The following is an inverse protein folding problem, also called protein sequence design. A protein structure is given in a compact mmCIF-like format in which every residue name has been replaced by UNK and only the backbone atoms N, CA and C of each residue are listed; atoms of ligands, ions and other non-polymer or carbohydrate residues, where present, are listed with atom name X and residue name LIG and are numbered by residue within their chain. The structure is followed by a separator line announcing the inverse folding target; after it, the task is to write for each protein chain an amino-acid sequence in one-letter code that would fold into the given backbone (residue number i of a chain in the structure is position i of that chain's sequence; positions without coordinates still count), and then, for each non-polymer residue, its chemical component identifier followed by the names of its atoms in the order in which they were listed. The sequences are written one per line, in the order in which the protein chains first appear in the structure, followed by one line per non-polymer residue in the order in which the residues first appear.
data_IF_394371814411
#
_entry.id   IF_394371814411
#
_cell.length_a   1.000
_cell.length_b   1.000
_cell.length_c   1.000
_cell.angle_alpha   90.00
_cell.angle_beta   90.00
_cell.angle_gamma   90.00
#
_symmetry.space_group_name_H-M   'P 1'
#
loop_
_entity.id
_entity.type
_entity.pdbx_description
1 polymer ?
#
# COMPACT_ATOMS: atom_id res chain seq x y z
N UNK A 1 17.17 -12.23 -15.78
CA UNK A 1 16.20 -13.36 -16.19
C UNK A 1 15.11 -12.34 -15.80
N UNK A 2 14.30 -11.78 -16.09
CA UNK A 2 12.63 -11.41 -15.60
C UNK A 2 11.72 -12.60 -15.74
N UNK A 3 11.63 -13.08 -14.48
CA UNK A 3 10.09 -13.90 -15.01
C UNK A 3 8.99 -13.54 -15.14
N UNK A 4 8.61 -13.53 -16.24
CA UNK A 4 7.61 -12.78 -17.00
C UNK A 4 6.37 -13.40 -16.57
N UNK A 5 6.45 -14.47 -15.60
CA UNK A 5 5.20 -15.60 -14.99
C UNK A 5 4.48 -14.65 -14.21
N UNK A 6 5.44 -14.20 -13.24
CA UNK A 6 4.81 -13.29 -11.99
C UNK A 6 4.24 -11.75 -12.60
N UNK A 7 4.60 -11.43 -13.22
CA UNK A 7 3.54 -10.07 -13.92
C UNK A 7 2.19 -10.18 -13.94
N UNK A 8 1.38 -10.90 -14.16
CA UNK A 8 0.10 -11.09 -14.80
C UNK A 8 -0.64 -11.17 -13.62
N UNK A 9 -0.38 -11.71 -12.82
CA UNK A 9 -0.64 -12.06 -11.13
C UNK A 9 -0.54 -10.82 -10.91
N UNK A 10 0.68 -10.34 -10.21
CA UNK A 10 0.85 -8.81 -9.69
C UNK A 10 -0.51 -8.14 -10.35
N UNK A 11 -0.35 -7.50 -11.56
CA UNK A 11 -1.36 -7.24 -12.27
C UNK A 11 -2.85 -7.75 -12.31
N UNK A 12 -3.16 -8.46 -12.62
CA UNK A 12 -4.33 -9.25 -11.86
C UNK A 12 -5.08 -8.71 -10.64
N UNK A 13 -4.24 -9.02 -9.53
CA UNK A 13 -4.75 -8.55 -8.04
C UNK A 13 -4.76 -7.36 -7.90
N UNK A 14 -4.17 -6.34 -8.47
CA UNK A 14 -3.72 -5.30 -8.62
C UNK A 14 -5.10 -4.59 -8.96
N UNK A 15 -5.63 -5.26 -10.67
CA UNK A 15 -6.67 -4.56 -11.14
C UNK A 15 -8.31 -5.17 -10.56
N UNK A 16 -7.94 -6.13 -9.87
CA UNK A 16 -9.48 -6.70 -9.29
C UNK A 16 -9.57 -6.10 -7.85
N UNK A 17 -8.39 -5.90 -7.00
CA UNK A 17 -8.55 -4.35 -6.05
C UNK A 17 -8.92 -3.35 -6.16
N UNK A 18 -8.81 -2.69 -7.29
CA UNK A 18 -9.33 -1.64 -8.23
C UNK A 18 -11.06 -1.57 -8.58
N UNK A 19 -11.23 -2.45 -9.07
CA UNK A 19 -12.40 -2.49 -9.25
C UNK A 19 -13.27 -2.72 -8.37
N UNK A 20 -12.81 -3.78 -7.78
CA UNK A 20 -13.82 -4.47 -6.31
C UNK A 20 -14.13 -2.19 -5.50
N UNK A 21 -12.59 -2.24 -5.04
CA UNK A 21 -13.03 -0.40 -4.69
C UNK A 21 -13.65 0.59 -5.88
N UNK A 22 -13.72 0.40 -6.69
CA UNK A 22 -14.15 1.29 -7.65
C UNK A 22 -16.13 0.87 -7.32
N UNK A 23 -16.25 -0.43 -7.50
CA UNK A 23 -17.79 -1.21 -6.90
C UNK A 23 -18.45 -0.44 -5.24
N UNK A 24 -17.44 -0.51 -4.67
CA UNK A 24 -17.87 -0.39 -3.33
C UNK A 24 -17.59 1.72 -3.46
N UNK A 25 -16.94 2.46 -4.37
CA UNK A 25 -17.10 3.54 -4.28
C UNK A 25 -18.34 3.96 -5.16
N UNK A 26 -18.92 3.17 -6.04
CA UNK A 26 -19.73 3.68 -6.79
C UNK A 26 -21.36 2.94 -6.00
N UNK A 27 -21.60 2.55 -5.03
CA UNK A 27 -22.65 1.93 -4.21
C UNK A 27 -23.05 2.67 -3.52
N UNK A 28 -24.57 3.38 -3.65
CA UNK A 28 -24.90 3.78 -1.84
C UNK A 28 -25.31 3.02 -0.83
N UNK A 29 -25.08 1.79 -1.08
CA UNK A 29 -25.08 0.85 0.06
C UNK A 29 -24.11 0.88 1.46
N UNK A 30 -23.02 1.83 0.24
CA UNK A 30 -21.54 0.99 1.54
C UNK A 30 -21.89 2.25 2.77
N UNK A 31 -21.77 1.73 3.93
CA UNK A 31 -21.83 2.73 5.47
C UNK A 31 -20.74 3.41 5.72
N UNK A 32 -19.99 1.94 6.06
CA UNK A 32 -18.19 2.99 5.74
C UNK A 32 -17.77 4.00 5.27
N UNK A 33 -17.95 4.74 4.40
CA UNK A 33 -17.95 6.30 4.02
C UNK A 33 -17.42 5.62 2.34
N UNK A 34 -17.94 6.39 1.27
CA UNK A 34 -17.46 6.20 -0.01
C UNK A 34 -16.20 6.38 -0.47
N UNK A 35 -15.67 7.70 0.51
CA UNK A 35 -14.21 7.93 0.31
C UNK A 35 -13.28 6.97 0.59
N UNK A 36 -13.51 6.35 0.99
CA UNK A 36 -12.08 4.80 1.53
C UNK A 36 -11.74 4.55 0.34
N UNK A 37 -12.72 3.79 -0.46
CA UNK A 37 -12.76 3.00 -1.59
C UNK A 37 -12.36 3.77 -2.93
N UNK A 38 -12.91 5.02 -2.41
CA UNK A 38 -12.30 5.79 -3.93
C UNK A 38 -10.86 5.92 -3.96
N UNK A 39 -10.44 6.30 -2.46
CA UNK A 39 -8.61 6.80 -2.80
C UNK A 39 -7.87 4.99 -2.92
N UNK A 40 -8.44 4.01 -2.33
CA UNK A 40 -8.07 2.96 -2.63
C UNK A 40 -8.29 2.52 -4.44
N UNK A 41 -9.02 3.08 -5.01
CA UNK A 41 -9.19 2.46 -5.96
C UNK A 41 -8.23 3.56 -6.95
N UNK A 42 -8.21 4.45 -6.54
CA UNK A 42 -7.12 5.53 -7.49
C UNK A 42 -6.05 5.20 -7.16
N UNK A 43 -5.53 5.01 -6.15
CA UNK A 43 -4.66 4.67 -5.53
C UNK A 43 -4.06 3.26 -6.27
N UNK A 44 -5.00 2.11 -6.44
CA UNK A 44 -4.76 1.02 -6.88
C UNK A 44 -4.10 1.14 -8.61
N UNK A 45 -4.93 1.96 -8.88
CA UNK A 45 -5.28 2.30 -10.51
C UNK A 45 -3.57 2.64 -10.60
N UNK A 46 -3.03 4.01 -10.33
CA UNK A 46 -1.89 4.46 -10.47
C UNK A 46 -0.94 3.60 -10.10
N UNK A 47 -0.57 2.84 -9.59
CA UNK A 47 0.22 1.10 -9.07
C UNK A 47 0.25 0.50 -10.15
N UNK A 48 -0.93 -0.08 -10.48
CA UNK A 48 -0.90 -0.78 -11.57
C UNK A 48 0.05 0.08 -13.19
N UNK A 49 -0.73 1.51 -13.22
CA UNK A 49 0.03 2.05 -14.49
C UNK A 49 1.67 2.27 -13.88
N UNK A 50 1.85 2.47 -12.84
CA UNK A 50 3.59 2.27 -12.64
C UNK A 50 4.01 1.42 -12.73
N UNK A 51 3.63 -0.36 -12.75
CA UNK A 51 4.37 -1.22 -12.61
C UNK A 51 4.54 -1.36 -14.14
N UNK A 52 2.91 -1.01 -15.20
CA UNK A 52 3.47 -1.21 -16.74
C UNK A 52 4.12 -0.22 -16.98
N UNK A 53 4.73 0.97 -17.23
CA UNK A 53 5.70 1.95 -17.35
C UNK A 53 6.99 1.39 -16.74
N UNK A 54 7.30 0.90 -15.30
CA UNK A 54 8.52 0.14 -14.96
C UNK A 54 8.63 -1.21 -15.77
N UNK A 55 7.71 -1.89 -15.87
CA UNK A 55 8.20 -3.39 -16.88
C UNK A 55 8.70 -3.03 -18.07
N UNK A 56 8.04 -1.38 -18.52
CA UNK A 56 8.70 -1.18 -20.30
C UNK A 56 9.96 -1.04 -20.16
N UNK A 57 10.50 -0.04 -19.02
CA UNK A 57 11.74 0.31 -18.96
C UNK A 57 12.58 -0.91 -18.78
N UNK A 58 12.33 -1.94 -17.79
CA UNK A 58 13.24 -2.77 -17.53
C UNK A 58 13.23 -4.22 -18.56
N UNK A 59 12.42 -4.34 -19.49
CA UNK A 59 12.26 -5.12 -20.47
C UNK A 59 13.45 -4.27 -21.89
N UNK A 60 12.83 -3.57 -21.78
CA UNK A 60 13.43 -2.75 -23.48
C UNK A 60 14.71 -1.88 -22.98
N UNK A 61 14.95 -0.95 -21.86
CA UNK A 61 16.06 0.04 -21.56
C UNK A 61 17.22 -0.81 -20.65
N UNK A 62 16.65 -1.75 -19.79
CA UNK A 62 18.08 -2.39 -19.36
C UNK A 62 18.47 -1.16 -17.79
N UNK A 63 18.20 -0.32 -18.02
CA UNK A 63 18.96 1.18 -17.29
C UNK A 63 17.19 1.27 -16.86
N UNK A 64 17.25 2.24 -15.39
CA UNK A 64 16.13 2.45 -14.55
C UNK A 64 16.51 3.65 -14.05
N UNK A 65 16.28 4.85 -14.56
CA UNK A 65 17.15 6.00 -14.04
C UNK A 65 16.07 6.12 -13.26
N UNK A 66 16.79 6.44 -11.93
CA UNK A 66 15.93 6.88 -10.63
C UNK A 66 15.89 7.82 -10.38
N UNK A 67 14.61 8.85 -10.02
CA UNK A 67 13.42 8.99 -10.35
C UNK A 67 13.25 8.85 -11.63
N UNK A 68 12.13 8.08 -12.46
CA UNK A 68 11.02 7.97 -13.66
C UNK A 68 9.72 8.32 -14.07
N UNK A 69 9.84 8.50 -14.98
CA UNK A 69 7.94 8.42 -15.17
C UNK A 69 7.38 7.97 -14.53
N UNK A 70 7.54 6.33 -13.97
CA UNK A 70 6.76 5.37 -12.98
C UNK A 70 6.58 6.23 -11.85
N UNK A 71 8.09 6.73 -11.34
CA UNK A 71 8.10 7.22 -9.49
C UNK A 71 7.03 8.23 -9.63
N UNK A 72 6.54 8.96 -10.22
CA UNK A 72 5.39 10.17 -10.14
C UNK A 72 3.94 9.32 -10.33
N UNK A 73 3.98 8.46 -10.71
CA UNK A 73 2.67 7.82 -10.82
C UNK A 73 2.70 6.77 -9.29
N UNK A 74 3.51 6.18 -8.95
CA UNK A 74 3.87 5.41 -7.67
C UNK A 74 3.72 6.58 -6.75
N UNK A 75 4.34 7.76 -6.79
CA UNK A 75 4.08 8.69 -5.25
C UNK A 75 2.39 9.30 -5.61
N UNK A 76 1.97 9.32 -6.54
CA UNK A 76 0.60 9.16 -6.93
C UNK A 76 -0.66 8.18 -5.99
N UNK A 77 0.25 6.84 -6.18
CA UNK A 77 -0.43 6.05 -6.22
C UNK A 77 -0.24 5.81 -4.11
N UNK A 78 0.80 5.74 -3.64
CA UNK A 78 0.78 6.34 -2.44
C UNK A 78 0.42 6.95 -1.86
N UNK A 79 0.27 8.52 -2.03
CA UNK A 79 -0.44 9.42 -1.34
C UNK A 79 -2.43 9.22 -1.11
N UNK A 80 -2.81 8.43 -2.25
CA UNK A 80 -4.18 7.96 -2.63
C UNK A 80 -4.14 6.82 -1.91
N UNK A 81 -3.45 6.10 -1.89
CA UNK A 81 -3.59 5.01 -0.82
C UNK A 81 -3.47 5.19 0.61
N UNK A 82 -2.53 6.26 0.77
CA UNK A 82 -2.65 6.54 2.39
C UNK A 82 -3.86 7.35 2.58
N UNK A 83 -4.24 8.80 1.76
CA UNK A 83 -5.59 8.90 2.06
C UNK A 83 -7.09 8.13 1.73
N UNK A 84 -6.94 6.87 1.43
CA UNK A 84 -7.90 6.02 1.07
C UNK A 84 -8.28 5.37 2.75
N UNK A 85 -7.15 5.17 3.52
CA UNK A 85 -7.17 3.96 4.22
C UNK A 85 -6.90 5.55 5.69
N UNK A 86 -6.82 6.90 5.41
CA UNK A 86 -7.26 7.64 6.43
C UNK A 86 -8.93 8.25 6.54
N UNK A 87 -9.33 8.12 5.40
CA UNK A 87 -10.23 7.81 5.70
C UNK A 87 -11.23 6.74 6.04
N UNK A 88 -10.67 5.59 6.52
CA UNK A 88 -11.07 4.18 7.37
C UNK A 88 -10.99 5.03 8.94
N UNK A 89 -10.15 5.65 9.14
CA UNK A 89 -10.06 6.31 10.72
C UNK A 89 -10.90 7.43 10.86
N UNK A 90 -10.72 8.43 9.94
CA UNK A 90 -11.21 9.47 10.28
C UNK A 90 -12.61 9.79 10.29
N UNK A 91 -13.58 10.53 11.05
CA UNK A 91 -14.60 11.08 12.03
C UNK A 91 -15.14 9.42 12.74
N UNK A 92 -14.20 8.59 12.65
CA UNK A 92 -14.76 7.85 13.89
C UNK A 92 -14.29 8.07 15.05
N UNK A 93 -14.60 7.98 16.23
CA UNK A 93 -14.25 7.81 18.02
C UNK A 93 -13.53 6.66 18.02
N UNK A 94 -12.68 6.64 17.95
CA UNK A 94 -11.97 5.81 18.64
C UNK A 94 -10.92 5.93 20.05
N UNK A 95 -11.58 5.29 20.65
CA UNK A 95 -10.81 5.07 21.46
C UNK A 95 -10.32 4.36 22.13
N UNK A 96 -8.66 4.88 21.91
CA UNK A 96 -7.48 4.29 22.44
C UNK A 96 -7.04 4.42 23.45
N UNK A 97 -6.42 3.08 24.03
CA UNK A 97 -6.03 3.88 25.85
C UNK A 97 -4.73 4.53 25.17
N UNK A 98 -3.98 4.84 26.58
CA UNK A 98 -2.76 5.59 26.29
C UNK A 98 -1.46 4.14 26.14
N UNK A 99 -1.77 2.86 26.23
CA UNK A 99 -0.80 2.01 26.30
C UNK A 99 -1.15 1.70 24.71
N UNK A 100 -2.20 1.71 23.96
CA UNK A 100 -2.37 1.48 22.94
C UNK A 100 -1.70 2.95 22.06
N UNK A 101 -2.11 4.06 22.62
CA UNK A 101 -1.03 5.46 21.50
C UNK A 101 0.71 4.93 21.79
N UNK A 102 0.90 4.17 22.89
CA UNK A 102 2.54 4.05 22.78
C UNK A 102 2.82 3.03 21.86
N UNK A 103 2.11 1.81 21.79
CA UNK A 103 2.18 0.90 20.90
C UNK A 103 2.37 1.74 19.32
N UNK A 104 1.91 2.46 19.02
CA UNK A 104 1.33 3.34 17.61
C UNK A 104 2.89 4.00 17.44
N UNK A 105 2.98 4.72 18.66
CA UNK A 105 4.27 5.53 18.41
C UNK A 105 5.68 4.68 18.42
N UNK A 106 5.31 3.77 19.00
CA UNK A 106 7.33 2.42 18.88
C UNK A 106 7.07 1.95 17.52
N UNK A 107 5.37 1.78 16.51
CA UNK A 107 5.73 0.99 15.89
C UNK A 107 6.10 1.71 14.73
N UNK A 108 5.99 3.25 14.84
CA UNK A 108 5.86 3.84 13.80
C UNK A 108 7.85 4.84 13.79
N UNK A 109 8.41 4.55 15.15
CA UNK A 109 9.48 4.96 15.37
C UNK A 109 10.70 4.15 15.12
N UNK A 110 10.15 2.45 15.19
CA UNK A 110 10.50 1.30 14.66
C UNK A 110 10.55 1.56 12.70
N UNK A 111 9.51 1.80 12.47
CA UNK A 111 9.30 1.41 10.91
C UNK A 111 10.55 2.62 10.08
N UNK A 112 9.90 4.01 10.96
CA UNK A 112 10.56 4.70 10.64
C UNK A 112 12.39 4.53 10.44
N UNK A 113 12.64 4.12 11.66
CA UNK A 113 14.46 3.72 11.48
C UNK A 113 14.63 2.84 10.57
N UNK A 114 14.07 1.69 10.56
CA UNK A 114 13.86 0.63 9.58
C UNK A 114 14.16 1.06 8.21
N UNK A 115 13.20 2.27 7.88
CA UNK A 115 13.12 3.03 6.57
C UNK A 115 14.44 3.64 6.21
N UNK A 116 14.78 4.80 7.35
CA UNK A 116 16.08 5.14 6.86
C UNK A 116 17.15 4.47 6.72
N UNK A 117 16.88 3.35 7.65
CA UNK A 117 18.13 2.36 7.77
C UNK A 117 18.68 1.54 6.22
N UNK A 118 17.11 1.48 5.58
CA UNK A 118 17.43 0.73 4.14
C UNK A 118 17.45 2.11 3.32
N UNK A 119 16.88 2.91 3.16
CA UNK A 119 17.38 4.00 2.48
C UNK A 119 18.48 4.64 2.37
N UNK A 120 19.04 5.22 3.50
CA UNK A 120 20.35 5.92 3.45
C UNK A 120 21.66 5.22 3.92
N UNK A 121 21.99 3.96 4.10
CA UNK A 121 22.88 3.08 3.51
C UNK A 121 23.45 2.49 2.59
N UNK A 122 24.28 3.39 1.87
CA UNK A 122 24.47 2.56 0.40
C UNK A 122 25.00 1.36 0.53
N UNK A 123 24.56 0.83 -0.42
CA UNK A 123 25.51 -0.98 -0.57
C UNK A 123 26.85 -0.37 -0.77
N UNK A 124 27.90 -1.52 -0.64
CA UNK A 124 29.25 -1.26 -0.49
C UNK A 124 29.97 -0.98 -1.81
N UNK A 125 29.25 -0.06 -2.67
CA UNK A 125 29.49 0.04 -4.03
C UNK A 125 29.48 1.60 -4.42
N UNK A 126 28.68 2.09 -3.58
CA UNK A 126 28.38 3.84 -3.76
C UNK A 126 28.97 4.69 -3.04
N UNK A 127 30.77 5.19 -3.74
CA UNK A 127 31.25 5.76 -2.50
C UNK A 127 31.73 6.73 -3.68
N UNK A 128 30.70 7.32 -4.67
CA UNK A 128 30.97 8.46 -5.35
C UNK A 128 29.37 9.41 -5.68
N UNK A 129 28.34 8.38 -5.31
CA UNK A 129 27.18 9.53 -5.87
C UNK A 129 26.86 10.44 -5.02
N UNK A 130 27.25 11.64 -5.45
CA UNK A 130 26.33 13.31 -5.24
C UNK A 130 24.89 12.69 -4.91
N UNK A 131 24.31 12.55 -3.78
CA UNK A 131 22.72 12.65 -3.69
C UNK A 131 21.98 13.81 -4.32
N UNK A 132 21.42 13.75 -5.22
CA UNK A 132 20.24 14.36 -6.27
C UNK A 132 19.22 14.53 -4.95
N UNK A 133 19.10 16.09 -4.78
CA UNK A 133 17.67 16.44 -4.13
C UNK A 133 16.35 15.94 -4.52
N UNK A 134 15.92 15.59 -5.68
CA UNK A 134 15.10 15.07 -6.41
C UNK A 134 14.93 13.58 -5.96
N UNK A 135 16.10 12.75 -6.17
CA UNK A 135 16.11 11.40 -5.44
C UNK A 135 15.74 11.02 -4.02
N UNK A 136 16.29 11.98 -3.13
CA UNK A 136 16.18 12.23 -1.45
C UNK A 136 14.64 12.68 -1.43
N UNK A 137 14.24 13.75 -1.93
CA UNK A 137 12.83 14.14 -1.99
C UNK A 137 12.02 12.92 -1.98
N UNK A 138 11.83 12.56 -3.17
CA UNK A 138 11.26 10.68 -3.36
C UNK A 138 11.46 10.25 -2.61
N UNK A 139 12.57 9.81 -2.52
CA UNK A 139 12.83 8.48 -1.50
C UNK A 139 12.18 8.31 -0.07
N UNK A 140 12.32 10.04 0.57
CA UNK A 140 11.72 10.47 1.40
C UNK A 140 10.08 10.41 1.63
N UNK A 141 9.73 10.74 0.44
CA UNK A 141 8.23 10.91 0.47
C UNK A 141 7.32 9.30 0.59
N UNK A 142 8.11 7.97 -0.19
CA UNK A 142 7.72 6.29 -0.12
C UNK A 142 7.60 6.16 1.32
N UNK A 143 9.11 6.55 2.05
CA UNK A 143 9.57 6.72 3.85
C UNK A 143 8.44 6.72 4.37
N UNK A 144 8.10 8.63 4.36
CA UNK A 144 7.19 8.58 5.07
C UNK A 144 5.75 8.32 5.29
N UNK A 145 5.07 7.57 3.97
CA UNK A 145 3.77 7.84 3.73
C UNK A 145 3.51 6.48 3.98
N UNK A 146 4.98 5.72 3.43
CA UNK A 146 4.72 4.14 4.72
C UNK A 146 4.62 4.06 5.85
N UNK A 147 5.39 4.94 6.95
CA UNK A 147 5.21 5.21 7.83
C UNK A 147 3.67 5.34 8.09
N UNK A 148 3.03 6.31 7.45
CA UNK A 148 1.91 6.84 7.98
C UNK A 148 0.84 6.19 7.86
N UNK A 149 0.84 4.81 6.59
CA UNK A 149 0.25 4.21 6.44
C UNK A 149 0.50 2.41 7.62
N UNK A 150 1.19 2.64 7.84
CA UNK A 150 1.85 1.77 8.97
C UNK A 150 0.87 2.20 10.53
N UNK A 151 1.11 3.44 10.95
CA UNK A 151 0.54 4.37 11.88
C UNK A 151 -0.96 3.54 11.65
N UNK A 152 -1.68 4.31 10.21
CA UNK A 152 -2.96 3.70 10.53
C UNK A 152 -3.69 2.29 10.50
N UNK A 153 -2.71 1.29 9.99
CA UNK A 153 -2.62 0.02 9.92
C UNK A 153 -2.87 -0.30 11.59
N UNK A 154 -1.93 0.16 12.58
CA UNK A 154 -2.10 -0.18 13.36
C UNK A 154 -2.83 -0.22 14.53
N UNK A 155 -3.41 1.55 13.91
CA UNK A 155 -5.00 1.74 14.60
C UNK A 155 -6.01 1.25 14.29
N UNK A 156 -6.08 0.63 13.23
CA UNK A 156 -6.70 -0.50 12.53
C UNK A 156 -7.47 -1.58 13.26
N UNK A 157 -6.02 -2.50 13.50
CA UNK A 157 -6.14 -3.71 14.07
C UNK A 157 -6.18 -3.40 15.53
N UNK A 158 -6.22 -2.07 16.20
CA UNK A 158 -6.39 -1.85 17.57
C UNK A 158 -8.00 -1.88 18.12
N UNK A 159 -8.34 -0.56 17.21
CA UNK A 159 -9.20 -0.14 17.29
C UNK A 159 -10.98 -1.24 16.61
N UNK A 160 -10.41 -1.78 15.73
CA UNK A 160 -11.46 -3.01 14.87
C UNK A 160 -10.61 -4.50 15.27
N UNK A 161 -10.70 -4.99 16.85
CA UNK A 161 -10.66 -6.40 17.15
C UNK A 161 -11.42 -7.05 17.44
N UNK A 162 -13.08 -7.21 17.09
CA UNK A 162 -13.87 -7.77 17.23
C UNK A 162 -15.48 -7.85 16.47
N UNK A 163 -15.79 -8.99 16.41
CA UNK A 163 -16.92 -9.11 15.11
C UNK A 163 -17.21 -8.49 13.54
N UNK A 164 -17.74 -9.03 12.83
CA UNK A 164 -17.46 -9.43 11.61
C UNK A 164 -18.04 -7.99 10.46
N UNK A 165 -18.10 -6.57 11.24
CA UNK A 165 -18.13 -5.10 10.84
C UNK A 165 -16.32 -4.99 10.96
N UNK A 166 -16.09 -6.01 11.60
CA UNK A 166 -14.47 -5.35 12.21
C UNK A 166 -13.22 -6.20 11.30
N UNK A 167 -14.02 -7.43 10.48
CA UNK A 167 -13.07 -8.06 9.30
C UNK A 167 -12.53 -7.16 8.05
N UNK A 168 -13.26 -6.33 7.77
CA UNK A 168 -12.65 -5.38 6.53
C UNK A 168 -11.68 -4.54 6.76
N UNK A 169 -11.34 -4.22 7.94
CA UNK A 169 -10.94 -2.75 8.56
C UNK A 169 -9.30 -3.79 9.02
N UNK A 170 -9.56 -5.43 9.43
CA UNK A 170 -8.54 -5.76 9.88
C UNK A 170 -7.61 -6.39 8.68
N UNK A 171 -8.17 -6.68 7.50
CA UNK A 171 -7.74 -6.86 6.46
C UNK A 171 -6.67 -5.21 5.59
N UNK A 172 -7.71 -4.82 5.62
CA UNK A 172 -6.73 -3.25 5.17
C UNK A 172 -6.05 -3.02 5.79
N UNK A 173 -5.93 -3.02 7.22
CA UNK A 173 -4.34 -3.06 7.98
C UNK A 173 -3.61 -3.67 7.90
N UNK A 174 -3.71 -5.32 7.22
CA UNK A 174 -3.21 -6.34 7.03
C UNK A 174 -2.13 -5.66 5.51
N UNK A 175 -3.38 -5.09 4.25
CA UNK A 175 -2.71 -4.64 3.29
C UNK A 175 -1.51 -3.70 3.79
N UNK A 176 -1.82 -3.13 4.17
CA UNK A 176 -0.75 -1.28 4.67
C UNK A 176 0.14 -2.47 5.20
N UNK A 177 0.58 -2.79 6.61
CA UNK A 177 1.43 -3.85 6.79
C UNK A 177 2.46 -4.29 5.43
N UNK A 178 1.63 -5.29 4.73
CA UNK A 178 2.06 -5.92 3.38
C UNK A 178 2.95 -4.75 2.94
N UNK A 179 2.18 -3.77 2.31
CA UNK A 179 3.26 -2.38 1.39
C UNK A 179 4.09 -2.42 2.16
N UNK A 180 4.49 -1.59 3.16
CA UNK A 180 5.42 -1.67 3.98
C UNK A 180 6.79 -2.61 4.17
N UNK A 181 6.31 -4.16 4.47
CA UNK A 181 6.99 -4.72 4.41
C UNK A 181 7.82 -4.82 2.88
N UNK A 182 7.14 -4.92 1.64
CA UNK A 182 7.43 -5.19 0.66
C UNK A 182 8.19 -3.62 0.02
N UNK A 183 7.85 -2.90 0.66
CA UNK A 183 8.94 -1.40 0.08
C UNK A 183 10.40 -1.72 1.11
N UNK A 184 10.48 -1.83 2.12
CA UNK A 184 11.28 -2.32 3.27
C UNK A 184 12.43 -3.00 2.34
N UNK A 185 11.77 -4.56 1.96
CA UNK A 185 12.22 -5.51 1.46
C UNK A 185 12.67 -5.29 -0.37
N UNK A 186 11.98 -4.80 -0.67
CA UNK A 186 12.34 -3.52 -1.85
C UNK A 186 13.99 -3.15 -1.63
N UNK A 187 13.62 -2.09 -1.16
CA UNK A 187 14.84 -1.36 -0.84
C UNK A 187 16.11 -1.97 -0.21
N UNK A 188 15.39 -3.13 0.43
CA UNK A 188 16.98 -3.78 0.51
C UNK A 188 17.58 -4.93 -0.26
N UNK A 189 16.87 -5.30 -0.68
CA UNK A 189 17.15 -6.41 -1.84
C UNK A 189 17.34 -5.69 -3.22
N UNK A 190 17.02 -4.56 -3.75
CA UNK A 190 18.21 -3.96 -4.74
C UNK A 190 19.40 -3.20 -4.40
N UNK A 191 20.06 -3.75 -3.30
CA UNK A 191 21.36 -3.14 -3.31
C UNK A 191 22.06 -4.46 -3.24
N UNK A 192 21.43 -5.61 -3.55
CA UNK A 192 22.50 -6.85 -3.95
C UNK A 192 22.58 -6.70 -5.06
N UNK A 193 23.70 -7.55 -5.52
CA UNK A 193 23.68 -7.71 -7.08
C UNK A 193 22.73 -9.08 -7.50
N UNK A 194 22.28 -9.61 -6.46
CA UNK A 194 22.00 -10.83 -7.02
C UNK A 194 20.23 -10.45 -7.04
N UNK A 195 19.17 -9.40 -7.24
CA UNK A 195 18.13 -8.52 -7.58
C UNK A 195 17.66 -9.31 -8.74
N UNK A 196 16.60 -9.41 -8.73
CA UNK A 196 15.75 -9.90 -10.11
C UNK A 196 14.29 -9.30 -10.10
N UNK A 197 14.06 -8.45 -11.12
CA UNK A 197 12.26 -8.61 -10.92
C UNK A 197 11.71 -10.11 -10.96
N UNK A 198 10.39 -10.04 -10.08
CA UNK A 198 9.35 -10.81 -10.12
C UNK A 198 10.34 -11.81 -8.73
N UNK A 199 11.15 -11.19 -8.28
CA UNK A 199 12.12 -11.78 -6.67
C UNK A 199 10.62 -11.97 -5.78
N UNK A 200 10.93 -12.97 -4.58
CA UNK A 200 10.23 -13.83 -3.57
C UNK A 200 9.37 -12.14 -2.68
N UNK A 201 10.24 -10.74 -2.93
CA UNK A 201 9.28 -10.23 -2.45
C UNK A 201 8.53 -9.29 -2.75
N UNK A 202 8.36 -9.68 -3.96
CA UNK A 202 7.31 -8.51 -4.75
C UNK A 202 6.26 -9.25 -4.29
N UNK A 203 5.84 -10.13 -3.77
CA UNK A 203 4.79 -10.80 -3.42
C UNK A 203 4.03 -9.79 -2.14
N UNK A 204 4.42 -9.55 -1.62
CA UNK A 204 4.03 -8.61 -0.60
C UNK A 204 3.04 -7.49 -1.16
N UNK A 205 3.38 -6.81 -2.22
CA UNK A 205 2.56 -5.67 -2.88
C UNK A 205 1.18 -6.57 -3.29
N UNK A 206 1.70 -7.87 -3.92
CA UNK A 206 0.38 -8.64 -4.69
C UNK A 206 -0.34 -9.18 -3.39
N UNK A 207 0.06 -9.07 -2.61
CA UNK A 207 -0.97 -9.70 -0.83
C UNK A 207 -1.18 -8.84 -0.75
N UNK A 208 -1.05 -7.28 -0.59
CA UNK A 208 -1.83 -5.73 -0.28
C UNK A 208 -2.94 -5.68 -0.68
N UNK A 209 -2.73 -5.51 -2.16
CA UNK A 209 -3.08 -5.83 -3.34
C UNK A 209 -4.54 -6.43 -3.33
N UNK A 210 -4.35 -7.93 -3.00
CA UNK A 210 -5.18 -8.85 -2.88
C UNK A 210 -6.12 -8.44 -1.47
N UNK A 211 -5.22 -8.08 -0.30
CA UNK A 211 -5.87 -7.52 1.03
C UNK A 211 -6.90 -6.71 0.61
N UNK A 212 -6.39 -5.26 0.11
CA UNK A 212 -7.34 -4.13 -0.52
C UNK A 212 -8.62 -4.91 -1.02
N UNK A 213 -8.22 -5.27 -2.06
CA UNK A 213 -9.58 -6.31 -2.56
C UNK A 213 -10.57 -6.88 -1.71
N UNK A 214 -9.96 -7.72 -0.86
CA UNK A 214 -10.97 -8.91 0.45
C UNK A 214 -11.42 -7.82 1.06
N UNK A 215 -10.61 -6.74 1.58
CA UNK A 215 -11.50 -5.49 2.24
C UNK A 215 -12.61 -4.95 1.72
N UNK A 216 -12.39 -4.32 0.54
CA UNK A 216 -13.74 -4.00 -0.46
C UNK A 216 -14.77 -4.91 -1.08
N UNK A 217 -14.42 -6.48 -1.15
CA UNK A 217 -15.58 -7.80 -0.93
C UNK A 217 -16.06 -7.67 -0.22
N UNK A 218 -16.05 -7.67 1.11
CA UNK A 218 -16.10 -8.12 2.69
C UNK A 218 -16.86 -6.80 2.86
N UNK A 219 -16.60 -5.55 2.74
CA UNK A 219 -16.95 -4.30 3.25
C UNK A 219 -18.29 -4.61 2.54
N UNK A 220 -18.63 -4.76 1.71
CA UNK A 220 -19.87 -4.64 0.37
C UNK A 220 -20.88 -5.60 0.81
N UNK A 221 -20.44 -7.40 1.17
CA UNK A 221 -21.25 -7.85 1.24
C UNK A 221 -21.42 -7.90 2.92
N UNK A 222 -21.02 -7.06 3.94
CA UNK A 222 -21.43 -6.14 5.43
C UNK A 222 -22.66 -5.06 4.83
N UNK A 223 -22.72 -4.52 4.31
CA UNK A 223 -23.18 -3.51 4.03
C UNK A 223 -24.19 -3.60 3.31
N UNK A 224 -24.72 -4.59 2.24
CA UNK A 224 -25.82 -5.47 1.81
C UNK A 224 -26.98 -6.11 2.91
N UNK A 225 -26.19 -6.85 3.10
CA UNK A 225 -26.58 -7.62 4.84
C UNK A 225 -27.41 -6.34 5.50
N UNK A 226 -27.20 -5.59 5.90
CA UNK A 226 -27.50 -4.38 6.80
C UNK A 226 -28.37 -3.63 6.20
N UNK A 227 -28.60 -3.67 4.77
CA UNK A 227 -29.75 -2.59 4.03
C UNK A 227 -31.22 -3.27 4.30
N UNK A 228 -31.84 -3.04 4.86
CA UNK A 228 -33.60 -3.54 4.86
C UNK A 228 -34.19 -3.60 3.27
N UNK A 229 -34.51 -4.95 3.22
CA UNK A 229 -35.36 -5.55 1.90
C UNK A 229 -36.63 -4.48 2.37
N UNK A 230 -36.54 -3.90 1.33
CA UNK A 230 -38.12 -3.16 1.03
C UNK A 230 -39.18 -4.33 0.45
N UNK A 231 -39.90 -5.09 1.41
CA UNK A 231 -40.81 -5.62 1.11
C UNK A 231 -41.73 -4.76 0.01
N UNK A 232 -41.99 -4.82 -1.11
CA UNK A 232 -43.16 -4.75 -1.94
C UNK A 232 -44.22 -5.31 -1.38
#
# INVERSE_FOLDING_TARGET
MVSLRHLPVAVGAIALAAGLCLRNWSSPKIFSGRSVWLGLAIGSICWGLSNLIFGYFDIFTKEIPFPTVADWTFVASYLFLAWGMAMSVMGRRLNLTLVQWFLVVSVSLVGLAIGAVVTLFPGSEASGAELDLLRLAVSAVYALVDVWMLIVATILLMAFSGGKAAQSWRLLAGAGIAMFIGDLGFNFAIKSPDYATGSWIEWFWVLAFSLFGMAAALEFDISARTTPRRRN
#
